data_IF_754819123789
#
_entry.id   IF_754819123789
#
_cell.length_a   1.000
_cell.length_b   1.000
_cell.length_c   1.000
_cell.angle_alpha   90.00
_cell.angle_beta   90.00
_cell.angle_gamma   90.00
#
_symmetry.space_group_name_H-M   'P 1'
#
loop_
_entity.id
_entity.type
_entity.pdbx_description
1 polymer ?
#
# COMPACT_ATOMS: atom_id res chain seq x y z
N UNK A 1 -29.79 33.35 7.42
CA UNK A 1 -27.94 32.42 7.43
C UNK A 1 -28.43 31.00 6.67
N UNK A 2 -28.52 31.04 5.66
CA UNK A 2 -28.56 29.68 4.36
C UNK A 2 -27.11 29.05 5.16
N UNK A 3 -27.79 27.71 5.24
CA UNK A 3 -26.47 26.93 5.48
C UNK A 3 -26.48 26.23 3.74
N UNK A 4 -25.75 26.91 3.37
CA UNK A 4 -25.27 26.52 1.55
C UNK A 4 -23.09 25.80 2.61
N UNK A 5 -23.49 24.94 3.10
CA UNK A 5 -22.20 24.02 4.08
C UNK A 5 -22.66 22.56 3.22
N UNK A 6 -22.41 22.05 1.84
CA UNK A 6 -22.32 20.80 1.21
C UNK A 6 -23.58 19.86 1.95
N UNK A 7 -24.69 19.85 1.70
CA UNK A 7 -25.21 18.51 1.30
C UNK A 7 -24.61 17.95 0.08
N UNK A 8 -23.54 16.39 -0.20
CA UNK A 8 -23.18 16.52 -1.33
C UNK A 8 -24.24 16.03 -1.84
N UNK A 9 -24.88 16.19 -3.26
CA UNK A 9 -25.96 15.89 -3.33
C UNK A 9 -25.61 14.33 -4.30
N UNK A 10 -25.80 13.21 -3.88
CA UNK A 10 -25.08 11.96 -3.64
C UNK A 10 -24.84 11.30 -2.46
N UNK A 11 -25.22 12.05 -1.66
CA UNK A 11 -24.92 11.14 -0.17
C UNK A 11 -25.92 9.94 0.45
N UNK A 12 -25.77 8.76 -0.22
CA UNK A 12 -26.29 7.56 -0.80
C UNK A 12 -27.38 7.43 -0.04
N UNK A 13 -28.88 7.96 -0.05
CA UNK A 13 -29.50 7.64 1.13
C UNK A 13 -30.33 6.18 1.10
N UNK A 14 -29.82 5.86 -0.47
CA UNK A 14 -30.09 3.94 0.11
C UNK A 14 -28.94 3.36 -0.82
N UNK A 15 -28.25 2.88 -0.01
CA UNK A 15 -27.50 1.34 -0.52
C UNK A 15 -27.10 0.63 1.06
N UNK A 16 -27.40 -0.40 1.11
CA UNK A 16 -27.08 -1.56 1.54
C UNK A 16 -25.79 -1.69 2.21
N UNK A 17 -25.45 -2.09 3.45
CA UNK A 17 -24.26 -2.63 4.03
C UNK A 17 -23.41 -3.45 3.47
N UNK A 18 -24.12 -3.77 2.08
CA UNK A 18 -23.39 -4.52 0.80
C UNK A 18 -21.94 -3.81 0.47
N UNK A 19 -20.78 -4.50 0.10
CA UNK A 19 -19.97 -4.23 -0.86
C UNK A 19 -20.07 -3.02 -1.58
N UNK A 20 -19.63 -1.79 -2.01
CA UNK A 20 -19.63 -1.44 -3.05
C UNK A 20 -18.24 -1.08 -4.33
N UNK A 21 -18.28 -0.20 -5.11
CA UNK A 21 -17.33 -0.31 -6.36
C UNK A 21 -16.04 0.36 -5.11
N UNK A 22 -16.49 1.38 -4.23
CA UNK A 22 -14.89 2.13 -3.80
C UNK A 22 -14.05 0.88 -2.49
N UNK A 23 -15.20 0.27 -2.02
CA UNK A 23 -15.11 -1.08 -1.30
C UNK A 23 -14.47 -2.21 -2.02
N UNK A 24 -14.29 -2.63 -3.56
CA UNK A 24 -13.76 -3.21 -4.57
C UNK A 24 -12.05 -2.46 -4.85
N UNK A 25 -12.61 -1.39 -5.14
CA UNK A 25 -11.40 -0.42 -5.37
C UNK A 25 -10.22 -0.30 -4.37
N UNK A 26 -10.90 -0.31 -2.96
CA UNK A 26 -9.84 -0.23 -2.00
C UNK A 26 -9.50 -1.70 -2.07
N UNK A 27 -9.97 -2.77 -1.90
CA UNK A 27 -9.10 -3.95 -2.07
C UNK A 27 -8.33 -4.13 -3.05
N UNK A 28 -8.39 -3.96 -4.25
CA UNK A 28 -7.61 -3.72 -5.56
C UNK A 28 -6.42 -3.17 -4.77
N UNK A 29 -6.46 -1.90 -3.63
CA UNK A 29 -5.30 -0.77 -3.19
C UNK A 29 -4.51 -1.57 -2.53
N UNK A 30 -5.12 -2.38 -1.68
CA UNK A 30 -5.10 -3.28 -0.35
C UNK A 30 -3.81 -4.26 -1.76
N UNK A 31 -3.96 -4.91 -2.05
CA UNK A 31 -3.67 -6.08 -2.77
C UNK A 31 -2.48 -5.52 -3.65
N UNK A 32 -2.41 -4.50 -4.16
CA UNK A 32 -1.23 -4.27 -5.41
C UNK A 32 -0.27 -3.59 -4.44
N UNK A 33 -0.65 -2.76 -3.61
CA UNK A 33 0.24 -2.56 -1.98
C UNK A 33 1.18 -3.78 -1.65
N UNK A 34 0.37 -4.81 -1.63
CA UNK A 34 1.34 -5.95 -0.72
C UNK A 34 2.08 -6.70 -1.86
N UNK A 35 1.58 -6.88 -3.08
CA UNK A 35 2.74 -7.18 -4.13
C UNK A 35 4.09 -6.23 -4.10
N UNK A 36 3.86 -5.51 -4.21
CA UNK A 36 4.69 -3.88 -4.26
C UNK A 36 5.89 -4.28 -3.28
N UNK A 37 5.27 -4.31 -1.42
CA UNK A 37 6.29 -4.64 -0.59
C UNK A 37 6.88 -6.20 -0.91
N UNK A 38 6.02 -7.18 -1.13
CA UNK A 38 6.34 -8.54 -1.18
C UNK A 38 7.81 -8.28 -2.84
N UNK A 39 7.73 -7.63 -3.82
CA UNK A 39 8.92 -7.42 -4.73
C UNK A 39 9.80 -6.92 -4.12
N UNK A 40 9.62 -5.68 -3.07
CA UNK A 40 10.86 -4.99 -2.45
C UNK A 40 11.69 -5.81 -1.98
N UNK A 41 10.87 -6.52 -1.08
CA UNK A 41 11.54 -7.60 -0.17
C UNK A 41 12.35 -8.75 -0.68
N UNK A 42 12.02 -9.47 -1.79
CA UNK A 42 12.83 -10.08 -3.06
C UNK A 42 14.29 -9.25 -3.23
N UNK A 43 13.65 -7.94 -3.76
CA UNK A 43 15.19 -7.15 -4.29
C UNK A 43 15.91 -7.08 -3.06
N UNK A 44 15.26 -6.25 -2.09
CA UNK A 44 16.21 -6.16 -0.94
C UNK A 44 17.04 -7.56 -0.23
N UNK A 45 16.33 -8.38 -0.37
CA UNK A 45 17.30 -9.46 0.25
C UNK A 45 18.43 -9.70 -0.68
N UNK A 46 18.24 -9.82 -2.22
CA UNK A 46 19.50 -10.30 -2.81
C UNK A 46 20.82 -8.61 -2.24
N UNK A 47 20.02 -7.88 -2.28
CA UNK A 47 21.51 -6.87 -1.81
C UNK A 47 21.74 -6.30 -0.67
N UNK A 48 20.82 -6.94 0.56
CA UNK A 48 21.18 -6.33 1.77
C UNK A 48 22.57 -7.90 2.41
N UNK A 49 23.28 -6.98 3.32
CA UNK A 49 23.68 -8.00 3.84
C UNK A 49 23.42 -8.72 4.68
N UNK A 50 24.08 -10.49 4.55
CA UNK A 50 23.50 -11.25 5.10
C UNK A 50 21.88 -11.63 4.89
N UNK A 51 21.68 -11.09 3.87
CA UNK A 51 19.70 -11.15 3.35
C UNK A 51 19.07 -10.71 4.02
N UNK A 52 19.46 -9.81 4.84
CA UNK A 52 18.02 -9.23 5.71
C UNK A 52 17.92 -7.65 5.29
N UNK A 53 17.06 -7.67 4.43
CA UNK A 53 16.46 -6.25 4.01
C UNK A 53 16.61 -4.92 4.74
N UNK A 54 16.13 -5.41 6.12
CA UNK A 54 16.41 -3.99 7.09
C UNK A 54 17.83 -3.75 7.40
N UNK A 55 18.95 -4.29 7.65
CA UNK A 55 20.40 -3.98 7.65
C UNK A 55 20.89 -3.02 6.70
N UNK A 56 22.06 -2.17 7.01
CA UNK A 56 22.05 -1.05 6.53
C UNK A 56 24.06 -1.78 5.89
N UNK A 57 24.45 -1.61 4.40
CA UNK A 57 25.26 -1.78 4.49
C UNK A 57 26.66 -1.52 4.91
N UNK A 58 27.54 -1.50 5.68
CA UNK A 58 28.96 -0.21 5.36
C UNK A 58 29.43 0.09 4.86
N UNK A 59 29.88 1.29 5.04
CA UNK A 59 30.60 2.38 3.72
C UNK A 59 31.78 1.35 3.77
N UNK A 60 32.39 1.22 2.49
CA UNK A 60 33.32 0.69 1.75
C UNK A 60 33.45 -1.06 1.87
N UNK A 61 32.22 -1.37 2.58
CA UNK A 61 32.41 -2.91 2.48
C UNK A 61 30.91 -3.61 2.08
N UNK A 62 30.94 -3.59 0.57
CA UNK A 62 29.67 -4.26 0.11
C UNK A 62 29.55 -5.87 0.20
N UNK A 63 28.52 -6.00 1.02
CA UNK A 63 28.23 -7.70 0.70
C UNK A 63 26.85 -8.06 0.40
N UNK A 64 26.84 -8.41 -1.20
CA UNK A 64 26.35 -9.12 -1.74
C UNK A 64 25.63 -10.69 -0.96
N UNK A 65 24.51 -11.22 -1.11
CA UNK A 65 24.17 -13.08 -0.98
C UNK A 65 24.01 -13.17 -2.98
N UNK A 66 24.44 -14.27 -2.91
CA UNK A 66 24.42 -14.79 -4.16
C UNK A 66 23.01 -16.01 -4.84
#
# INVERSE_FOLDING_TARGET
MSQFGMQMPGGRQNKGSAPDVYTALMFLGVVSMGVAVAMLWIAGTKVSPEGNPLKIQEPHKIKLID
#
